data_IF_451644187356
#
_entry.id   IF_451644187356
#
_cell.length_a   1.000
_cell.length_b   1.000
_cell.length_c   1.000
_cell.angle_alpha   90.00
_cell.angle_beta   90.00
_cell.angle_gamma   90.00
#
_symmetry.space_group_name_H-M   'P 1'
#
loop_
_entity.id
_entity.type
_entity.pdbx_description
1 polymer ?
#
# COMPACT_ATOMS: atom_id res chain seq x y z
N UNK A 1 -55.26 -2.45 71.55
CA UNK A 1 -53.97 -2.09 70.94
C UNK A 1 -53.43 -1.08 71.72
N UNK A 2 -51.78 -0.82 71.81
CA UNK A 2 -51.54 0.28 72.75
C UNK A 2 -50.82 1.23 71.83
N UNK A 3 -51.89 2.02 71.92
CA UNK A 3 -51.55 3.90 70.97
C UNK A 3 -50.21 4.11 71.42
N UNK A 4 -49.11 3.76 71.25
CA UNK A 4 -47.68 4.09 71.19
C UNK A 4 -47.71 4.90 70.29
N UNK A 5 -47.34 6.12 70.76
CA UNK A 5 -46.96 7.71 69.32
C UNK A 5 -45.43 7.05 68.61
N UNK A 6 -45.78 6.71 67.53
CA UNK A 6 -44.91 6.70 66.50
C UNK A 6 -44.38 7.87 66.06
N UNK A 7 -42.77 7.66 66.56
CA UNK A 7 -42.07 8.84 65.77
C UNK A 7 -42.16 8.94 64.52
N UNK A 8 -42.36 10.54 63.63
CA UNK A 8 -42.33 10.67 62.40
C UNK A 8 -41.05 10.67 61.55
N UNK A 9 -39.87 10.52 61.92
CA UNK A 9 -38.83 9.52 61.66
C UNK A 9 -38.46 8.27 61.86
N UNK A 10 -39.62 7.31 62.23
CA UNK A 10 -39.85 6.18 61.64
C UNK A 10 -39.82 5.22 60.96
N UNK A 11 -39.02 4.22 60.80
CA UNK A 11 -38.60 3.36 59.01
C UNK A 11 -40.11 3.12 58.78
N UNK A 12 -41.56 2.59 60.14
CA UNK A 12 -42.65 2.28 59.44
C UNK A 12 -43.70 3.84 58.42
N UNK A 13 -43.06 5.14 59.52
CA UNK A 13 -43.71 6.11 58.79
C UNK A 13 -43.33 5.93 57.39
N UNK A 14 -42.02 6.44 57.37
CA UNK A 14 -41.42 6.33 55.62
C UNK A 14 -41.72 5.49 55.07
N UNK A 15 -42.56 3.93 55.25
CA UNK A 15 -43.17 3.46 54.34
C UNK A 15 -44.42 3.49 54.07
N UNK A 16 -45.51 4.29 54.51
CA UNK A 16 -46.51 4.55 54.67
C UNK A 16 -47.37 2.54 55.53
N UNK A 17 -46.39 2.43 56.46
CA UNK A 17 -47.08 1.64 57.07
C UNK A 17 -48.08 1.28 58.17
N UNK A 18 -47.76 2.99 58.50
CA UNK A 18 -48.99 3.14 59.76
C UNK A 18 -50.10 3.61 58.89
N UNK A 19 -51.41 3.34 59.47
CA UNK A 19 -52.35 3.26 59.22
C UNK A 19 -53.03 4.00 60.30
N UNK A 20 -53.30 5.87 59.41
CA UNK A 20 -53.68 6.83 60.08
C UNK A 20 -55.27 7.04 59.71
N UNK A 21 -56.04 6.89 60.30
CA UNK A 21 -57.65 6.87 60.78
C UNK A 21 -58.16 8.13 60.30
N UNK A 22 -57.47 9.34 60.05
CA UNK A 22 -58.37 10.18 59.34
C UNK A 22 -57.85 9.78 57.90
N UNK A 23 -56.80 9.24 56.93
CA UNK A 23 -56.74 9.09 55.73
C UNK A 23 -57.70 8.15 55.15
N UNK A 24 -57.62 7.55 55.69
CA UNK A 24 -59.42 6.49 55.17
C UNK A 24 -60.65 7.30 55.05
N UNK A 25 -60.95 8.30 55.66
CA UNK A 25 -61.50 8.79 55.74
C UNK A 25 -61.69 10.43 54.29
N UNK A 26 -60.44 10.17 53.79
CA UNK A 26 -60.49 10.81 52.89
C UNK A 26 -60.04 10.55 51.89
N UNK A 27 -60.32 9.20 51.65
CA UNK A 27 -60.33 8.34 50.34
C UNK A 27 -61.93 7.96 49.88
N UNK A 28 -62.40 8.33 50.73
CA UNK A 28 -64.43 8.29 50.36
C UNK A 28 -64.66 9.40 49.64
N UNK A 29 -63.90 10.65 49.71
CA UNK A 29 -64.51 11.37 49.10
C UNK A 29 -64.04 11.99 47.50
N UNK A 30 -65.31 12.00 46.84
CA UNK A 30 -64.70 11.81 45.09
C UNK A 30 -63.70 12.68 44.82
N UNK A 31 -62.52 12.01 44.50
CA UNK A 31 -61.64 13.12 43.90
C UNK A 31 -61.61 13.29 42.61
N UNK A 32 -61.39 14.84 41.98
CA UNK A 32 -61.00 14.99 40.34
C UNK A 32 -60.55 13.61 39.73
N UNK A 33 -61.16 12.74 39.10
CA UNK A 33 -60.42 12.06 37.73
C UNK A 33 -59.17 12.66 37.12
N UNK A 34 -58.16 12.15 37.22
CA UNK A 34 -56.79 12.61 36.57
C UNK A 34 -55.52 13.65 37.60
N UNK A 35 -56.16 13.47 38.98
CA UNK A 35 -55.28 14.29 40.00
C UNK A 35 -54.37 13.12 40.45
N UNK A 36 -54.22 11.82 40.43
CA UNK A 36 -53.53 10.79 40.52
C UNK A 36 -52.03 10.33 40.21
N UNK A 37 -51.30 11.97 40.12
CA UNK A 37 -49.53 11.51 39.20
C UNK A 37 -48.89 10.79 40.46
N UNK A 38 -48.85 10.37 41.25
CA UNK A 38 -48.37 9.01 42.34
C UNK A 38 -48.15 8.27 41.48
N UNK A 39 -49.46 7.43 40.87
CA UNK A 39 -49.52 6.35 40.18
C UNK A 39 -48.40 6.55 38.46
N UNK A 40 -48.85 7.59 37.84
CA UNK A 40 -48.23 8.10 36.41
C UNK A 40 -46.59 8.12 36.80
N UNK A 41 -46.08 8.96 38.25
CA UNK A 41 -44.59 9.14 38.63
C UNK A 41 -44.25 7.52 38.61
N UNK A 42 -44.75 6.74 39.53
CA UNK A 42 -44.44 5.30 39.66
C UNK A 42 -44.12 4.46 38.68
N UNK A 43 -45.34 4.53 37.66
CA UNK A 43 -44.68 3.97 36.34
C UNK A 43 -43.82 4.34 35.27
N UNK A 44 -43.25 5.36 35.16
CA UNK A 44 -42.33 6.34 34.41
C UNK A 44 -40.69 6.44 35.64
N UNK A 45 -40.96 6.24 36.65
CA UNK A 45 -40.06 6.06 37.30
C UNK A 45 -39.60 4.49 37.47
N UNK A 46 -40.68 3.99 37.34
CA UNK A 46 -39.97 1.81 37.27
C UNK A 46 -39.45 1.84 35.63
N UNK A 47 -40.34 2.61 34.61
CA UNK A 47 -39.94 2.24 32.96
C UNK A 47 -38.57 2.54 33.43
N UNK A 48 -37.89 3.65 34.22
CA UNK A 48 -36.39 4.32 33.61
C UNK A 48 -35.64 4.02 34.31
N UNK A 49 -36.35 3.21 35.46
CA UNK A 49 -35.25 1.85 35.81
C UNK A 49 -34.84 1.00 35.30
N UNK A 50 -35.73 0.33 34.63
CA UNK A 50 -35.76 -0.97 33.43
C UNK A 50 -34.67 -0.65 32.47
N UNK A 51 -35.18 0.54 31.76
CA UNK A 51 -34.07 0.97 30.57
C UNK A 51 -33.10 0.99 31.52
N UNK A 52 -33.00 2.11 32.04
CA UNK A 52 -31.35 1.91 32.48
C UNK A 52 -30.58 0.39 33.30
N UNK A 53 -31.50 -0.28 33.53
CA UNK A 53 -30.65 -1.63 33.70
C UNK A 53 -30.51 -2.44 32.01
N UNK A 54 -31.68 -2.31 31.20
CA UNK A 54 -31.33 -3.07 29.71
C UNK A 54 -30.32 -2.39 29.52
N UNK A 55 -29.78 -1.33 29.52
CA UNK A 55 -28.56 -0.46 28.67
C UNK A 55 -27.19 -0.97 29.75
N UNK A 56 -27.42 -1.45 30.89
CA UNK A 56 -26.68 -1.54 31.87
C UNK A 56 -26.17 -2.89 30.75
N UNK A 57 -27.16 -3.97 31.26
CA UNK A 57 -26.93 -5.26 30.49
C UNK A 57 -26.44 -5.40 28.93
N UNK A 58 -26.84 -4.33 28.34
CA UNK A 58 -26.60 -4.36 26.99
C UNK A 58 -24.89 -3.95 26.73
N UNK A 59 -24.61 -3.00 27.95
CA UNK A 59 -23.04 -2.61 28.09
C UNK A 59 -22.03 -3.42 28.47
N UNK A 60 -22.42 -4.53 29.36
CA UNK A 60 -21.78 -6.24 29.58
C UNK A 60 -22.15 -7.11 28.89
N UNK A 61 -22.30 -6.98 27.43
CA UNK A 61 -22.83 -8.20 26.78
C UNK A 61 -22.09 -7.63 25.28
N UNK A 62 -21.72 -6.40 25.34
CA UNK A 62 -20.76 -5.93 23.97
C UNK A 62 -19.31 -5.86 24.65
N UNK A 63 -18.34 -6.66 24.14
CA UNK A 63 -17.16 -6.02 24.72
C UNK A 63 -16.72 -4.90 23.88
N UNK A 64 -16.34 -3.78 25.12
CA UNK A 64 -15.86 -2.45 25.33
C UNK A 64 -15.85 -2.16 23.39
N UNK A 65 -16.41 -1.26 23.09
CA UNK A 65 -16.22 -0.76 21.31
C UNK A 65 -14.63 -0.35 21.30
N UNK A 66 -13.84 0.41 23.00
CA UNK A 66 -12.79 0.80 22.55
C UNK A 66 -11.75 -0.97 22.34
N UNK A 67 -11.92 -2.06 22.15
CA UNK A 67 -11.29 -2.80 21.62
C UNK A 67 -11.22 -3.11 20.42
N UNK A 68 -12.54 -3.22 19.85
CA UNK A 68 -12.74 -3.40 18.36
C UNK A 68 -12.34 -2.05 17.27
N UNK A 69 -12.71 -0.60 18.07
CA UNK A 69 -12.07 0.23 17.26
C UNK A 69 -10.47 0.68 17.39
N UNK A 70 -9.85 0.53 18.16
CA UNK A 70 -8.71 0.07 17.97
C UNK A 70 -7.64 -1.14 16.90
N UNK A 71 -8.46 -2.44 17.44
CA UNK A 71 -7.75 -3.38 16.19
C UNK A 71 -8.30 -3.13 15.03
N UNK A 72 -9.35 -2.37 14.80
CA UNK A 72 -9.55 -1.83 13.43
C UNK A 72 -8.60 -0.76 13.01
N UNK A 73 -8.49 0.11 13.81
CA UNK A 73 -7.40 1.35 13.37
C UNK A 73 -5.62 0.40 12.87
N UNK A 74 -5.57 -0.45 13.83
CA UNK A 74 -4.55 -1.19 13.73
C UNK A 74 -4.54 -2.06 12.10
N UNK A 75 -5.57 -2.76 11.96
CA UNK A 75 -5.66 -3.31 10.30
C UNK A 75 -5.78 -2.22 8.83
N UNK A 76 -6.28 -0.88 9.84
CA UNK A 76 -5.90 -0.06 8.80
C UNK A 76 -4.87 0.37 8.60
N UNK A 77 -4.21 0.90 9.51
CA UNK A 77 -2.56 1.14 9.50
C UNK A 77 -2.03 -0.15 8.57
N UNK A 78 -2.07 -0.96 8.78
CA UNK A 78 -1.19 -2.34 8.73
C UNK A 78 -1.82 -2.68 6.79
N UNK A 79 -2.87 -1.91 6.24
CA UNK A 79 -3.16 -1.92 5.07
C UNK A 79 -2.62 -1.05 4.34
N UNK A 80 -2.88 0.19 4.92
CA UNK A 80 -2.02 1.34 4.09
C UNK A 80 -0.63 1.51 3.92
N UNK A 81 -0.45 0.83 4.80
CA UNK A 81 2.03 0.43 4.99
C UNK A 81 1.89 -0.55 3.81
N UNK A 82 1.40 -1.51 3.50
CA UNK A 82 1.28 -2.35 2.58
C UNK A 82 1.03 -1.58 1.08
N UNK A 83 -0.53 -1.09 1.29
CA UNK A 83 -0.69 -0.03 -0.21
C UNK A 83 0.39 0.62 -0.44
N UNK A 84 1.01 1.24 0.60
CA UNK A 84 2.39 2.03 0.23
C UNK A 84 3.84 1.82 0.08
N UNK A 85 4.27 0.34 0.40
CA UNK A 85 5.08 -0.58 -0.22
C UNK A 85 4.87 -1.00 -1.08
N UNK A 86 3.56 -1.39 -1.80
CA UNK A 86 3.54 -2.04 -3.13
C UNK A 86 3.35 -0.47 -4.10
N UNK A 87 2.71 0.62 -4.07
CA UNK A 87 2.85 1.74 -4.75
C UNK A 87 4.71 1.99 -5.14
N UNK A 88 5.42 2.16 -4.19
CA UNK A 88 6.55 2.04 -4.15
C UNK A 88 7.26 0.92 -5.05
N UNK A 89 7.29 -0.31 -4.67
CA UNK A 89 7.74 -1.25 -5.54
C UNK A 89 6.62 -1.05 -7.39
N UNK A 90 5.93 -0.62 -7.80
CA UNK A 90 5.41 -0.88 -8.68
C UNK A 90 6.06 0.64 -9.44
N UNK A 91 6.32 1.54 -9.09
CA UNK A 91 7.10 3.09 -9.32
C UNK A 91 8.72 2.61 -9.72
N UNK A 92 9.24 1.52 -8.86
CA UNK A 92 10.66 1.48 -8.89
C UNK A 92 10.69 0.41 -9.50
N UNK A 93 10.00 -0.35 -10.23
CA UNK A 93 9.65 -1.77 -11.34
C UNK A 93 9.57 -0.19 -12.42
N UNK A 94 8.82 0.36 -12.98
CA UNK A 94 8.49 1.60 -13.94
C UNK A 94 9.45 2.09 -14.10
N UNK A 95 10.42 2.98 -13.00
CA UNK A 95 11.89 3.00 -13.42
C UNK A 95 12.61 2.85 -14.50
N UNK A 96 12.83 1.27 -13.61
CA UNK A 96 13.74 0.08 -14.03
C UNK A 96 13.39 -0.33 -15.38
N UNK A 97 12.24 -0.35 -15.94
CA UNK A 97 11.55 -1.03 -17.30
C UNK A 97 12.00 0.36 -18.32
N UNK A 98 11.83 1.73 -17.91
CA UNK A 98 11.90 2.94 -18.69
C UNK A 98 13.73 2.83 -19.16
N UNK A 99 14.38 2.53 -17.80
CA UNK A 99 15.69 2.37 -18.25
C UNK A 99 16.32 1.76 -18.81
N UNK A 100 15.78 0.06 -18.67
CA UNK A 100 15.98 -1.06 -19.66
C UNK A 100 16.10 -0.36 -21.56
N UNK A 101 14.50 0.23 -21.07
CA UNK A 101 14.22 0.19 -22.68
C UNK A 101 14.83 1.53 -23.19
N UNK A 102 15.49 2.48 -22.67
CA UNK A 102 16.35 3.60 -22.79
C UNK A 102 17.54 2.67 -23.12
N UNK A 103 18.06 1.56 -22.47
CA UNK A 103 19.46 1.11 -22.46
C UNK A 103 19.20 0.23 -24.16
N UNK A 104 17.97 -0.40 -24.46
CA UNK A 104 18.05 -1.00 -25.29
C UNK A 104 17.63 -0.43 -26.86
N UNK A 105 17.25 0.70 -26.89
CA UNK A 105 17.23 1.46 -27.81
C UNK A 105 18.77 2.18 -27.73
N UNK A 106 19.14 2.94 -27.09
CA UNK A 106 20.82 3.28 -27.27
C UNK A 106 21.68 2.13 -28.29
N UNK A 107 21.73 0.97 -27.42
CA UNK A 107 22.54 -0.48 -27.86
C UNK A 107 21.86 -0.71 -29.50
N UNK A 108 20.49 -0.43 -29.46
CA UNK A 108 19.87 -0.49 -31.24
C UNK A 108 20.70 0.31 -31.89
N UNK A 109 20.17 1.93 -31.27
CA UNK A 109 21.03 2.78 -32.46
C UNK A 109 22.50 2.70 -32.73
N UNK A 110 22.89 2.32 -31.41
CA UNK A 110 24.43 2.33 -32.04
C UNK A 110 25.17 1.37 -33.14
N UNK A 111 23.98 0.05 -32.63
CA UNK A 111 24.39 -0.85 -33.58
C UNK A 111 24.07 -0.71 -35.32
N UNK A 112 22.91 0.16 -35.07
CA UNK A 112 21.88 0.28 -36.76
C UNK A 112 23.20 1.55 -37.24
N UNK A 113 23.48 2.72 -36.05
CA UNK A 113 24.47 3.98 -36.95
C UNK A 113 25.78 3.17 -37.30
N UNK A 114 26.53 2.01 -36.59
CA UNK A 114 28.14 1.45 -36.99
C UNK A 114 27.51 0.47 -38.12
N UNK A 115 26.43 0.17 -38.64
CA UNK A 115 26.56 -0.80 -39.53
C UNK A 115 25.91 0.25 -40.89
N UNK A 116 25.04 0.98 -40.56
CA UNK A 116 25.26 2.23 -41.61
C UNK A 116 26.15 3.02 -41.84
N UNK A 117 27.26 3.41 -41.03
CA UNK A 117 28.73 3.72 -41.56
C UNK A 117 29.46 2.82 -42.14
N UNK A 118 29.16 1.37 -41.85
CA UNK A 118 30.01 0.37 -42.38
C UNK A 118 29.53 0.07 -44.07
N UNK A 119 28.08 0.15 -44.29
CA UNK A 119 27.30 0.29 -45.52
C UNK A 119 27.91 1.35 -46.47
N UNK A 120 27.89 2.54 -45.65
CA UNK A 120 28.54 3.65 -46.69
C UNK A 120 29.87 3.73 -46.76
N UNK A 121 30.63 3.09 -45.92
CA UNK A 121 32.05 2.88 -46.49
C UNK A 121 32.35 1.94 -47.30
N UNK A 122 31.75 0.73 -47.49
CA UNK A 122 31.50 -0.43 -47.91
C UNK A 122 31.20 0.03 -49.53
N UNK A 123 30.26 1.26 -49.72
CA UNK A 123 29.54 1.31 -50.95
C UNK A 123 30.94 2.44 -51.31
N UNK A 124 31.36 3.30 -50.74
CA UNK A 124 32.50 4.22 -51.48
C UNK A 124 33.33 3.63 -51.62
N UNK A 125 34.15 2.63 -51.25
CA UNK A 125 34.99 1.71 -51.55
C UNK A 125 34.94 0.70 -52.64
N UNK A 126 33.55 0.10 -53.20
CA UNK A 126 33.51 -0.69 -54.13
C UNK A 126 33.36 0.95 -55.50
N UNK A 127 32.79 2.20 -54.94
CA UNK A 127 32.56 2.99 -56.41
C UNK A 127 34.31 3.65 -56.35
N UNK A 128 35.22 3.17 -55.38
CA UNK A 128 36.24 4.34 -55.92
C UNK A 128 36.72 3.08 -56.50
N UNK A 129 37.15 1.63 -56.25
CA UNK A 129 37.06 0.48 -57.09
C UNK A 129 37.20 0.33 -58.53
N UNK A 130 35.58 0.68 -58.10
CA UNK A 130 34.88 0.94 -59.88
C UNK A 130 35.30 1.47 -60.94
N UNK A 131 35.99 2.67 -60.07
CA UNK A 131 36.23 4.18 -61.13
C UNK A 131 37.96 4.10 -61.12
N UNK A 132 38.72 3.20 -60.33
CA UNK A 132 40.36 2.86 -60.76
C UNK A 132 39.90 1.54 -61.83
N UNK A 133 38.89 0.54 -61.83
CA UNK A 133 39.05 -0.57 -62.63
C UNK A 133 38.55 0.00 -63.99
N UNK A 134 37.98 1.26 -64.25
CA UNK A 134 37.62 1.76 -65.65
C UNK A 134 38.76 2.98 -65.92
N UNK A 135 39.44 3.52 -64.96
CA UNK A 135 40.87 4.32 -65.65
C UNK A 135 42.03 3.24 -65.67
N UNK A 136 41.66 2.48 -65.35
CA UNK A 136 42.64 1.21 -65.56
C UNK A 136 42.42 0.27 -66.78
N UNK A 137 40.98 0.47 -67.57
CA UNK A 137 40.80 -0.39 -68.56
C UNK A 137 41.07 0.76 -69.67
N UNK A 138 40.94 2.14 -69.42
CA UNK A 138 41.33 3.29 -70.78
C UNK A 138 42.98 3.23 -70.67
N UNK A 139 43.48 2.45 -69.81
CA UNK A 139 45.39 2.41 -69.99
C UNK A 139 45.37 0.83 -70.15
N UNK A 140 44.81 -0.13 -70.28
CA UNK A 140 45.30 -1.70 -70.55
C UNK A 140 43.84 -2.31 -71.53
N UNK A 141 43.95 -1.83 -72.65
CA UNK A 141 43.86 -3.15 -73.58
C UNK A 141 44.42 -4.27 -73.91
N UNK A 142 44.15 -5.24 -73.44
CA UNK A 142 45.11 -6.29 -73.15
C UNK A 142 45.24 -7.45 -72.25
N UNK A 143 44.80 -8.01 -71.76
CA UNK A 143 44.79 -9.33 -71.07
C UNK A 143 43.37 -10.14 -70.29
N UNK A 144 42.74 -11.10 -70.40
CA UNK A 144 41.83 -11.66 -69.59
C UNK A 144 42.88 -12.78 -69.21
N UNK A 145 42.79 -13.03 -67.28
CA UNK A 145 42.45 -14.43 -66.63
C UNK A 145 42.00 -14.20 -65.75
N UNK A 146 40.85 -15.01 -65.39
CA UNK A 146 39.85 -15.39 -65.08
C UNK A 146 40.59 -16.22 -62.99
N UNK A 147 40.13 -15.72 -62.25
CA UNK A 147 39.67 -17.34 -61.71
C UNK A 147 39.03 -16.68 -60.27
N UNK A 148 37.67 -16.64 -59.34
CA UNK A 148 37.16 -16.32 -58.53
C UNK A 148 38.11 -17.66 -57.52
N UNK A 149 38.37 -17.52 -56.30
CA UNK A 149 38.25 -18.22 -55.11
C UNK A 149 37.87 -17.58 -53.73
N UNK A 150 36.87 -17.58 -53.48
CA UNK A 150 36.57 -16.85 -52.01
C UNK A 150 35.72 -17.94 -51.85
N UNK A 151 36.03 -18.96 -51.50
CA UNK A 151 35.23 -20.05 -50.70
C UNK A 151 35.13 -19.95 -49.66
N UNK A 152 33.77 -19.67 -48.46
CA UNK A 152 33.26 -19.21 -47.52
C UNK A 152 33.80 -20.24 -46.55
N UNK A 153 34.80 -20.50 -45.46
CA UNK A 153 34.71 -21.31 -44.56
C UNK A 153 33.71 -20.44 -43.13
N UNK A 154 32.46 -21.12 -43.04
CA UNK A 154 31.31 -21.03 -41.70
C UNK A 154 32.33 -20.61 -40.60
N UNK A 155 31.51 -19.69 -39.95
CA UNK A 155 31.49 -19.75 -38.24
C UNK A 155 31.05 -20.51 -37.94
N UNK A 156 31.04 -21.37 -37.50
CA UNK A 156 30.74 -22.40 -36.64
C UNK A 156 31.60 -22.79 -35.18
N UNK A 157 33.05 -22.15 -34.79
CA UNK A 157 32.98 -22.42 -33.43
C UNK A 157 32.63 -21.61 -32.51
N UNK A 158 32.43 -20.49 -32.54
CA UNK A 158 32.25 -19.51 -31.61
C UNK A 158 31.39 -19.92 -30.12
N UNK A 159 30.70 -21.11 -30.26
CA UNK A 159 29.53 -21.64 -29.37
C UNK A 159 30.23 -22.73 -28.77
N UNK A 160 31.41 -23.00 -28.10
CA UNK A 160 31.41 -24.09 -27.38
C UNK A 160 33.05 -24.39 -26.59
N UNK A 161 33.62 -23.01 -25.63
CA UNK A 161 34.18 -23.74 -24.85
C UNK A 161 34.14 -22.93 -23.03
N UNK A 162 33.83 -23.16 -22.13
CA UNK A 162 34.15 -23.08 -20.77
C UNK A 162 33.99 -22.06 -19.67
N UNK A 163 33.15 -22.42 -19.11
CA UNK A 163 32.57 -21.50 -17.75
C UNK A 163 33.89 -21.31 -17.26
N UNK A 164 34.23 -19.88 -17.59
CA UNK A 164 35.16 -19.41 -16.26
C UNK A 164 34.82 -18.40 -15.42
N UNK A 165 34.73 -18.56 -14.35
CA UNK A 165 33.93 -17.62 -12.81
C UNK A 165 35.22 -16.64 -12.57
N UNK A 166 34.91 -15.39 -13.33
CA UNK A 166 35.86 -14.34 -12.24
C UNK A 166 35.67 -14.19 -10.87
N UNK A 167 37.18 -14.47 -10.24
CA UNK A 167 37.17 -14.06 -9.05
C UNK A 167 36.93 -12.84 -8.92
N UNK A 168 36.33 -12.50 -7.66
CA UNK A 168 35.62 -10.80 -7.22
C UNK A 168 37.39 -10.52 -6.56
N UNK A 169 37.69 -9.17 -6.89
CA UNK A 169 38.79 -8.78 -5.89
C UNK A 169 37.82 -7.84 -5.21
N UNK A 170 37.75 -7.67 -3.77
CA UNK A 170 36.93 -6.89 -3.00
C UNK A 170 37.04 -5.29 -3.34
N UNK A 171 35.41 -4.62 -3.93
CA UNK A 171 35.33 -3.88 -4.29
C UNK A 171 35.43 -2.69 -3.25
N UNK A 172 36.79 -1.95 -3.16
CA UNK A 172 36.98 -0.85 -2.72
C UNK A 172 36.48 0.41 -2.65
N UNK A 173 35.28 1.02 -1.83
CA UNK A 173 34.71 1.88 -2.21
C UNK A 173 35.27 3.46 -2.40
N UNK A 174 34.59 3.97 -4.19
CA UNK A 174 34.93 4.94 -4.18
C UNK A 174 35.04 6.31 -3.83
N UNK A 175 34.25 6.00 -2.72
CA UNK A 175 33.61 7.32 -1.77
C UNK A 175 34.77 7.47 -0.46
N UNK A 176 35.45 6.70 -0.24
CA UNK A 176 36.59 6.38 1.11
C UNK A 176 37.51 7.41 0.42
N UNK A 177 37.58 7.87 -0.94
CA UNK A 177 38.47 9.10 -1.12
C UNK A 177 38.09 10.18 -1.44
N UNK A 178 37.16 10.27 -0.95
CA UNK A 178 35.97 11.74 -0.34
C UNK A 178 35.83 11.96 1.16
N UNK A 179 36.81 12.17 1.86
CA UNK A 179 36.63 12.43 3.21
C UNK A 179 37.94 13.09 3.48
N UNK A 180 38.37 13.99 3.60
CA UNK A 180 39.45 14.81 4.49
C UNK A 180 40.12 15.96 3.50
N UNK A 181 39.10 16.91 2.81
CA UNK A 181 39.11 18.27 2.92
C UNK A 181 37.83 19.31 3.06
N UNK A 182 37.30 19.01 3.95
CA UNK A 182 36.09 19.71 4.54
C UNK A 182 36.62 19.84 6.20
N UNK A 183 37.43 20.24 6.76
CA UNK A 183 38.32 21.03 7.74
C UNK A 183 38.47 22.61 7.62
N UNK A 184 38.00 23.49 8.16
CA UNK A 184 37.85 24.49 8.49
C UNK A 184 37.03 25.37 7.92
#
# INVERSE_FOLDING_TARGET
MSNTPVSKHSRAARRNEIDDGEVKSLSSLPRAEKTDLTSAIIRATTKKNEDLLNDKMKKKEKPSSITKDLNQKAKDQLTNLNKSKMEKAIMQSDILQDKILKSKQRSKYVQTARKQNWDAINQAALAEKARLDQEGKETKAETPQDEDEDAMEEEEDFFNEGKQEPQQAPQRNVFDLLNDEVEC
#
